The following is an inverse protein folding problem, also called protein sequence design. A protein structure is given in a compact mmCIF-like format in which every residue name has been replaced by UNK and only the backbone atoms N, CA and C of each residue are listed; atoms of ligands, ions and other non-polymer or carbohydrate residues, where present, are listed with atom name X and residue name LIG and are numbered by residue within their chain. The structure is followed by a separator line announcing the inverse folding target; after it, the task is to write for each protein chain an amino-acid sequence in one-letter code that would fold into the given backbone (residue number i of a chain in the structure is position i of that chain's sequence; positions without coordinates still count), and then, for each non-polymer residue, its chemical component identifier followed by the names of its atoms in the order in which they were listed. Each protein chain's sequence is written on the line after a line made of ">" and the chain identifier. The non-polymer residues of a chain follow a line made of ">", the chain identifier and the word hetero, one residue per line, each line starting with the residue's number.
data_IF_696552338496
#
_entry.id   IF_696552338496
#
_cell.length_a   1.000
_cell.length_b   1.000
_cell.length_c   1.000
_cell.angle_alpha   90.00
_cell.angle_beta   90.00
_cell.angle_gamma   90.00
#
_symmetry.space_group_name_H-M   'P 1'
#
loop_
_entity.id
_entity.type
_entity.pdbx_description
1 polymer ?
#
# COMPACT_ATOMS: atom_id res chain seq x y z
N UNK A 1 13.85 2.05 14.79
CA UNK A 1 13.03 2.82 13.82
C UNK A 1 11.71 3.05 14.25
N UNK A 2 11.25 3.97 14.40
CA UNK A 2 10.39 4.63 14.80
C UNK A 2 9.00 4.34 13.67
N UNK A 3 8.31 3.49 14.03
CA UNK A 3 7.18 3.55 12.63
C UNK A 3 7.39 5.02 12.77
N UNK A 4 6.98 5.37 11.62
CA UNK A 4 6.51 6.83 10.95
C UNK A 4 5.44 7.00 11.01
N UNK A 5 5.23 8.30 11.35
CA UNK A 5 3.79 9.07 11.22
C UNK A 5 3.23 8.37 10.12
N UNK A 6 3.63 8.89 9.01
CA UNK A 6 2.97 7.98 8.05
C UNK A 6 2.40 7.07 8.10
N UNK A 7 2.72 5.83 8.64
CA UNK A 7 2.36 4.44 8.18
C UNK A 7 0.98 4.64 9.80
N UNK A 8 0.90 5.51 10.59
CA UNK A 8 -0.25 5.11 11.81
C UNK A 8 -1.19 6.30 11.04
N UNK A 9 -0.87 6.86 10.32
CA UNK A 9 -1.85 7.99 9.46
C UNK A 9 -2.74 7.07 8.93
N UNK A 10 -2.04 6.11 8.16
CA UNK A 10 -2.56 5.46 6.50
C UNK A 10 -3.36 4.38 7.15
N UNK A 11 -2.79 3.54 8.78
CA UNK A 11 -4.00 2.60 9.11
C UNK A 11 -5.01 3.16 10.19
N UNK A 12 -4.93 4.42 10.61
CA UNK A 12 -6.36 4.84 11.17
C UNK A 12 -7.19 5.53 9.87
N UNK A 13 -6.64 6.02 8.67
CA UNK A 13 -7.18 6.39 7.36
C UNK A 13 -7.91 5.20 6.87
N UNK A 14 -7.36 3.51 6.52
CA UNK A 14 -7.74 2.18 6.25
C UNK A 14 -8.70 1.92 7.37
N UNK A 15 -8.25 2.34 8.94
CA UNK A 15 -9.63 1.67 9.57
C UNK A 15 -10.88 2.81 9.99
N UNK A 16 -10.73 3.97 9.07
CA UNK A 16 -12.23 4.63 8.87
C UNK A 16 -12.96 4.68 7.62
N UNK A 17 -12.13 4.35 6.65
CA UNK A 17 -12.30 4.32 5.18
C UNK A 17 -12.27 2.99 4.08
N UNK A 18 -11.66 2.24 5.20
CA UNK A 18 -11.55 1.18 4.20
C UNK A 18 -10.71 0.95 2.80
N UNK A 19 -10.11 1.95 2.43
CA UNK A 19 -9.53 2.24 0.98
C UNK A 19 -8.64 4.01 1.20
N UNK A 20 -7.03 3.65 0.41
CA UNK A 20 -6.15 4.60 0.13
C UNK A 20 -5.58 4.74 -1.27
N UNK A 21 -5.88 5.97 -1.80
CA UNK A 21 -4.63 6.11 -2.63
C UNK A 21 -3.79 7.13 -2.74
N UNK A 22 -2.59 6.74 -3.01
CA UNK A 22 -1.28 7.13 -3.01
C UNK A 22 -0.57 6.81 -4.20
N UNK A 23 -0.09 7.70 -5.24
CA UNK A 23 0.60 7.89 -5.83
C UNK A 23 0.00 7.12 -7.41
N UNK A 24 -1.39 7.22 -7.36
CA UNK A 24 -1.79 6.11 -8.28
C UNK A 24 -1.97 4.69 -7.96
N UNK A 25 -1.65 4.20 -6.77
CA UNK A 25 -1.86 2.70 -6.15
C UNK A 25 -3.11 2.98 -5.00
N UNK A 26 -4.09 1.68 -5.28
CA UNK A 26 -4.79 1.61 -4.34
C UNK A 26 -4.44 0.77 -3.29
N UNK A 27 -4.97 0.89 -2.48
CA UNK A 27 -4.56 0.45 -0.87
C UNK A 27 -5.86 -0.25 -0.16
N UNK A 28 -5.99 -1.00 -0.07
CA UNK A 28 -7.20 -1.56 -0.03
C UNK A 28 -7.59 -2.69 1.45
N UNK A 29 -8.29 -2.09 2.20
CA UNK A 29 -8.52 -2.71 3.55
C UNK A 29 -9.14 -3.42 3.91
N UNK A 30 -9.30 -5.36 3.96
CA UNK A 30 -10.35 -5.95 4.07
C UNK A 30 -9.87 -7.11 5.49
N UNK A 31 -10.76 -6.86 6.53
CA UNK A 31 -10.74 -7.43 7.64
C UNK A 31 -9.45 -7.42 8.50
N UNK A 32 -8.41 -8.25 7.89
CA UNK A 32 -7.13 -8.60 9.09
C UNK A 32 -6.15 -8.27 7.66
N UNK A 33 -6.35 -7.96 6.30
CA UNK A 33 -5.43 -7.70 5.24
C UNK A 33 -5.77 -6.40 4.85
N UNK A 34 -4.28 -6.27 3.81
CA UNK A 34 -4.70 -4.97 3.12
C UNK A 34 -4.08 -5.80 1.93
N UNK A 35 -4.60 -5.20 0.38
CA UNK A 35 -4.83 -5.48 -0.47
C UNK A 35 -3.96 -4.35 -1.41
N UNK A 36 -2.60 -4.55 -1.81
CA UNK A 36 -1.79 -3.48 -2.99
C UNK A 36 -2.01 -3.72 -4.22
N UNK A 37 -2.73 -2.70 -5.03
CA UNK A 37 -2.49 -2.39 -6.40
C UNK A 37 -1.96 -1.22 -7.03
N UNK A 38 -1.12 -1.73 -7.70
CA UNK A 38 -0.59 -0.80 -8.35
C UNK A 38 -1.01 0.41 -9.68
N UNK A 39 -0.44 1.22 -10.06
CA UNK A 39 -1.07 2.26 -10.72
C UNK A 39 -1.58 1.77 -12.17
N UNK A 40 -1.02 0.46 -12.77
CA UNK A 40 -1.25 -0.16 -13.63
C UNK A 40 -2.85 -1.66 -13.43
N UNK A 41 -3.25 -1.43 -12.52
CA UNK A 41 -4.19 -2.28 -11.97
C UNK A 41 -4.25 -3.35 -11.44
N UNK A 42 -2.84 -4.00 -11.34
CA UNK A 42 -2.53 -5.43 -11.16
C UNK A 42 -2.31 -5.32 -9.52
N UNK A 43 -2.67 -6.44 -8.56
CA UNK A 43 -2.73 -7.05 -7.39
C UNK A 43 -0.57 -7.54 -7.22
N UNK A 44 -0.19 -6.53 -6.64
CA UNK A 44 0.67 -7.04 -6.32
C UNK A 44 1.47 -7.19 -4.94
N UNK A 45 0.83 -7.67 -3.80
CA UNK A 45 1.18 -7.50 -2.85
C UNK A 45 0.09 -7.35 -1.40
N UNK A 46 0.24 -8.17 -0.99
CA UNK A 46 -0.92 -8.48 0.68
C UNK A 46 -0.01 -8.25 1.81
N UNK A 47 -0.60 -7.64 2.73
CA UNK A 47 0.19 -7.02 3.92
C UNK A 47 -0.92 -6.92 5.30
N UNK A 48 -0.54 -7.38 6.26
CA UNK A 48 -1.15 -7.23 7.26
C UNK A 48 -1.64 -5.73 7.66
N UNK A 49 -3.30 -6.01 8.21
CA UNK A 49 -3.95 -4.38 8.38
C UNK A 49 -3.68 -3.91 9.71
N UNK A 50 -1.79 -3.50 9.86
CA UNK A 50 -1.61 -2.65 10.78
C UNK A 50 -0.68 -2.37 10.54
N UNK A 51 0.10 -1.40 11.79
CA UNK A 51 0.80 0.18 11.43
C UNK A 51 2.28 -0.57 10.49
N UNK A 52 2.58 -1.93 10.56
CA UNK A 52 3.58 -2.78 10.21
C UNK A 52 3.49 -2.67 8.18
N UNK A 53 2.54 -3.64 8.12
CA UNK A 53 1.75 -3.40 6.97
C UNK A 53 1.56 -2.47 6.24
N UNK A 54 1.32 -1.36 6.73
CA UNK A 54 1.32 -0.12 6.58
C UNK A 54 2.67 0.38 5.93
N UNK A 55 3.48 0.67 6.94
CA UNK A 55 5.16 0.94 6.79
C UNK A 55 5.71 0.18 5.53
N UNK A 56 5.49 -1.10 5.25
CA UNK A 56 5.72 -1.78 4.54
C UNK A 56 5.35 -1.62 2.89
N UNK A 57 3.92 -0.84 2.80
CA UNK A 57 3.39 -0.59 2.04
C UNK A 57 4.08 0.66 1.47
N UNK A 58 4.00 1.49 2.68
CA UNK A 58 4.98 3.39 1.90
C UNK A 58 6.47 3.24 0.84
N UNK A 59 7.00 2.24 2.06
CA UNK A 59 7.96 1.55 1.87
C UNK A 59 8.28 1.35 0.14
N UNK A 60 7.07 0.05 -0.20
CA UNK A 60 7.45 -0.15 -1.74
C UNK A 60 6.88 0.61 -2.74
N UNK A 61 5.85 1.57 -2.23
CA UNK A 61 5.62 2.80 -3.15
C UNK A 61 6.67 3.84 -3.10
N UNK A 62 7.46 4.15 -2.05
CA UNK A 62 8.74 5.11 -2.38
C UNK A 62 9.80 4.66 -2.77
N UNK A 63 9.82 3.18 -3.09
CA UNK A 63 10.71 2.63 -3.74
C UNK A 63 10.67 2.60 -5.26
N UNK A 64 9.25 2.39 -5.72
CA UNK A 64 8.49 1.72 -6.83
C UNK A 64 9.72 3.07 -8.01
N UNK A 65 10.12 2.88 -8.81
CA UNK A 65 10.52 3.95 -10.28
C UNK A 65 9.95 3.93 -11.26
N UNK A 66 8.41 3.07 -11.11
CA UNK A 66 7.43 3.31 -11.90
C UNK A 66 7.83 1.99 -13.44
N UNK A 67 9.33 1.56 -13.44
CA UNK A 67 9.65 0.97 -14.24
C UNK A 67 8.54 -0.42 -14.46
N UNK A 68 8.08 -0.09 -15.38
CA UNK A 68 7.15 -1.21 -15.93
C UNK A 68 7.30 -2.81 -16.09
N UNK A 69 7.65 -3.55 -15.35
CA UNK A 69 8.52 -4.48 -15.01
C UNK A 69 8.17 -6.07 -16.11
N UNK A 70 6.78 -5.54 -17.01
CA UNK A 70 6.18 -6.22 -17.82
C UNK A 70 6.21 -5.12 -19.30
N UNK A 71 7.22 -4.77 -20.21
CA UNK A 71 7.38 -5.60 -21.08
C UNK A 71 7.56 -6.47 -21.43
N UNK A 72 7.23 -7.29 -22.19
CA UNK A 72 6.85 -7.48 -22.97
C UNK A 72 5.83 -8.51 -24.02
N UNK A 73 4.53 -8.17 -24.73
CA UNK A 73 3.21 -9.13 -25.31
C UNK A 73 4.43 -9.76 -26.42
#
# INVERSE_FOLDING_TARGET
>A
MEPNIGSHKLHQHLRAHGRAEIDGWAINADGAEIWLTNPYGLDVGFYANDAEGCARILERISTDDHEREWGTL
#
